data_IF_121993641163
#
_entry.id   IF_121993641163
#
_cell.length_a   1.000
_cell.length_b   1.000
_cell.length_c   1.000
_cell.angle_alpha   90.00
_cell.angle_beta   90.00
_cell.angle_gamma   90.00
#
_symmetry.space_group_name_H-M   'P 1'
#
loop_
_entity.id
_entity.type
_entity.pdbx_description
1 polymer ?
#
# COMPACT_ATOMS: atom_id res chain seq x y z
N UNK A 1 14.67 12.95 -8.61
CA UNK A 1 15.01 11.74 -8.85
C UNK A 1 14.26 11.62 -10.63
N UNK A 2 14.47 10.66 -11.24
CA UNK A 2 13.67 9.96 -12.58
C UNK A 2 14.21 8.69 -12.86
N UNK A 3 12.61 7.97 -12.42
CA UNK A 3 12.23 6.72 -12.90
C UNK A 3 12.60 6.30 -14.27
N UNK A 4 12.66 5.05 -14.81
CA UNK A 4 12.40 4.68 -16.14
C UNK A 4 10.52 4.17 -15.91
N UNK A 5 10.05 4.68 -16.82
CA UNK A 5 9.05 3.66 -17.13
C UNK A 5 9.08 2.19 -17.38
N UNK A 6 8.57 1.27 -17.36
CA UNK A 6 8.32 0.06 -17.79
C UNK A 6 7.89 -0.19 -19.11
N UNK A 7 8.09 -1.08 -19.88
CA UNK A 7 7.39 -1.47 -20.97
C UNK A 7 5.62 -1.86 -21.16
N UNK A 8 5.98 -2.42 -19.90
CA UNK A 8 4.29 -2.94 -19.66
C UNK A 8 3.52 -1.44 -19.16
N UNK A 9 4.04 -0.71 -18.58
CA UNK A 9 2.89 0.52 -17.97
C UNK A 9 3.06 1.24 -19.16
N UNK A 10 3.71 1.57 -20.16
CA UNK A 10 3.86 1.87 -21.31
C UNK A 10 2.91 1.54 -22.59
N UNK A 11 2.31 0.12 -22.36
CA UNK A 11 1.53 -0.55 -23.43
C UNK A 11 -0.14 -0.29 -22.77
N UNK A 12 -0.22 -0.28 -21.12
CA UNK A 12 -1.45 0.12 -20.14
C UNK A 12 -2.04 1.98 -20.56
N UNK A 13 -0.78 2.50 -20.69
CA UNK A 13 -0.73 3.85 -20.66
C UNK A 13 0.16 4.54 -21.92
N UNK A 14 -0.36 4.45 -22.82
CA UNK A 14 0.39 4.63 -24.13
C UNK A 14 0.84 6.47 -24.13
N UNK A 15 -0.01 7.51 -23.56
CA UNK A 15 0.50 8.75 -22.79
C UNK A 15 1.97 8.68 -21.89
N UNK A 16 2.23 7.24 -21.46
CA UNK A 16 2.80 7.62 -20.50
C UNK A 16 4.22 7.80 -21.28
N UNK A 17 5.13 8.89 -20.32
CA UNK A 17 6.63 8.99 -20.85
C UNK A 17 7.48 8.23 -20.45
N UNK A 18 9.01 7.93 -21.30
CA UNK A 18 9.97 7.23 -20.70
C UNK A 18 10.64 7.66 -19.61
N UNK A 19 10.08 8.74 -18.58
CA UNK A 19 11.06 9.18 -17.57
C UNK A 19 9.77 9.57 -16.72
N UNK A 20 9.70 9.61 -15.45
CA UNK A 20 8.90 9.98 -14.62
C UNK A 20 9.77 10.84 -13.34
N UNK A 21 9.96 11.97 -13.10
CA UNK A 21 10.21 12.65 -12.13
C UNK A 21 9.74 12.17 -11.00
N UNK A 22 10.37 11.64 -9.71
CA UNK A 22 10.42 11.21 -8.45
C UNK A 22 10.86 11.85 -7.25
N UNK A 23 10.70 12.00 -6.18
CA UNK A 23 11.19 12.67 -4.90
C UNK A 23 11.15 11.30 -4.13
N UNK A 24 12.60 11.41 -3.84
CA UNK A 24 12.98 9.76 -2.52
C UNK A 24 12.83 10.81 -0.84
N UNK A 25 12.20 10.60 0.10
CA UNK A 25 12.29 11.26 1.42
C UNK A 25 12.50 10.45 2.12
N UNK A 26 13.54 10.17 2.80
CA UNK A 26 13.86 9.70 4.02
C UNK A 26 13.39 10.02 5.22
N UNK A 27 12.96 9.36 6.60
CA UNK A 27 12.88 9.64 7.88
C UNK A 27 12.68 8.33 8.83
N UNK A 28 13.45 8.97 9.60
CA UNK A 28 13.36 7.73 11.17
C UNK A 28 11.86 7.45 11.66
N UNK A 29 11.75 6.68 11.70
CA UNK A 29 10.16 6.45 12.87
C UNK A 29 10.55 5.48 13.64
N UNK A 30 10.30 5.73 14.82
CA UNK A 30 10.43 4.81 15.99
C UNK A 30 12.00 3.46 15.95
N UNK A 31 12.88 4.57 15.47
CA UNK A 31 14.03 4.06 15.77
C UNK A 31 14.17 2.94 14.23
N UNK A 32 13.06 3.12 13.14
CA UNK A 32 13.62 2.62 11.84
C UNK A 32 13.50 3.61 10.65
N UNK A 33 14.49 3.22 9.71
CA UNK A 33 14.32 4.52 8.56
C UNK A 33 13.76 3.99 7.84
N UNK A 34 12.62 5.17 6.95
CA UNK A 34 11.71 4.45 5.59
C UNK A 34 11.65 5.39 5.23
N UNK A 35 11.90 5.15 3.72
CA UNK A 35 11.44 5.81 2.22
C UNK A 35 9.81 5.39 2.12
N UNK A 36 10.15 6.72 1.75
CA UNK A 36 9.14 7.18 0.69
C UNK A 36 8.93 7.81 -0.76
N UNK A 37 8.42 7.29 -1.46
CA UNK A 37 8.66 7.75 -2.77
C UNK A 37 7.31 8.40 -3.63
N UNK A 38 7.16 9.57 -4.10
CA UNK A 38 6.11 10.37 -4.18
C UNK A 38 6.58 11.10 -5.54
N UNK A 39 5.52 11.94 -6.57
CA UNK A 39 5.35 12.37 -7.33
C UNK A 39 5.22 13.57 -7.32
N UNK A 40 5.11 14.11 -5.88
CA UNK A 40 5.50 15.09 -5.45
C UNK A 40 6.75 15.98 -5.75
N UNK A 41 7.26 16.53 -6.39
CA UNK A 41 8.40 16.85 -6.91
C UNK A 41 8.91 18.01 -6.51
N UNK A 42 7.90 18.98 -6.33
CA UNK A 42 8.65 20.14 -5.68
C UNK A 42 8.75 20.62 -4.28
N UNK A 43 9.75 20.62 -3.41
CA UNK A 43 10.11 21.01 -2.22
C UNK A 43 8.98 22.14 -1.52
N UNK A 44 9.07 22.99 -2.48
CA UNK A 44 8.43 24.29 -1.65
C UNK A 44 7.34 24.47 -1.74
N UNK A 45 6.47 23.66 -2.70
CA UNK A 45 4.86 23.44 -2.66
C UNK A 45 4.55 22.14 -2.04
N UNK A 46 5.53 21.45 -1.75
CA UNK A 46 5.10 20.31 -0.77
C UNK A 46 6.58 19.72 0.13
N UNK A 47 6.54 20.14 1.19
CA UNK A 47 7.40 19.78 2.38
C UNK A 47 7.40 18.32 2.37
N UNK A 48 8.45 18.10 2.40
CA UNK A 48 8.98 16.66 3.13
C UNK A 48 7.99 15.78 4.01
N UNK A 49 7.93 17.01 5.34
CA UNK A 49 7.34 16.64 6.44
C UNK A 49 5.83 16.20 6.67
N UNK A 50 5.34 17.05 5.26
CA UNK A 50 4.13 16.97 5.18
C UNK A 50 3.66 15.71 4.69
N UNK A 51 4.41 15.83 3.63
CA UNK A 51 3.94 14.15 2.64
C UNK A 51 4.06 13.01 4.23
N UNK A 52 5.70 13.02 4.76
CA UNK A 52 5.50 12.12 5.65
C UNK A 52 4.26 11.84 6.35
N UNK A 53 4.06 12.93 6.91
CA UNK A 53 2.66 12.79 7.95
C UNK A 53 1.34 12.11 7.21
N UNK A 54 1.08 12.90 5.97
CA UNK A 54 0.01 11.90 5.39
C UNK A 54 0.47 10.64 5.10
N UNK A 55 1.70 9.95 4.90
CA UNK A 55 1.90 9.32 4.80
C UNK A 55 1.27 8.25 5.95
N UNK A 56 1.48 8.61 7.13
CA UNK A 56 1.32 7.79 8.09
C UNK A 56 -0.18 7.46 8.46
N UNK A 57 -0.94 8.58 8.23
CA UNK A 57 -2.41 8.01 7.76
C UNK A 57 -2.46 6.71 6.73
N UNK A 58 -2.26 6.67 6.25
CA UNK A 58 -2.22 4.58 5.19
C UNK A 58 -2.57 3.72 6.44
N UNK A 59 -1.90 3.80 7.35
CA UNK A 59 -1.80 2.85 8.58
C UNK A 59 -3.98 2.97 9.07
N UNK A 60 -3.89 3.65 9.08
CA UNK A 60 -5.52 3.85 9.42
C UNK A 60 -6.80 3.37 8.58
N UNK A 61 -6.60 3.88 7.50
CA UNK A 61 -6.98 2.89 5.86
C UNK A 61 -6.88 1.21 5.82
N UNK A 62 -5.53 0.78 6.56
CA UNK A 62 -5.50 -0.35 6.31
C UNK A 62 -6.03 -1.22 7.69
N UNK A 63 -6.20 -0.50 9.02
CA UNK A 63 -6.83 -0.81 10.45
C UNK A 63 -8.13 -0.86 9.81
N UNK A 64 -8.99 -0.04 9.45
CA UNK A 64 -10.19 -0.05 9.22
C UNK A 64 -10.69 -0.77 8.47
N UNK A 65 -9.80 -1.07 7.39
CA UNK A 65 -10.21 -2.46 6.43
C UNK A 65 -9.83 -3.58 6.92
N UNK A 66 -9.11 -3.91 7.65
CA UNK A 66 -8.93 -4.78 8.38
C UNK A 66 -10.22 -4.94 9.51
N UNK A 67 -10.46 -3.92 10.28
CA UNK A 67 -11.97 -4.00 11.21
C UNK A 67 -13.35 -4.30 10.18
N UNK A 68 -13.61 -3.66 9.57
CA UNK A 68 -14.63 -4.09 8.34
C UNK A 68 -14.48 -5.28 8.06
N UNK A 69 -13.72 -6.21 7.52
CA UNK A 69 -13.12 -7.59 7.17
C UNK A 69 -13.50 -8.34 8.05
N UNK A 70 -13.06 -7.94 9.52
CA UNK A 70 -13.45 -8.65 11.40
C UNK A 70 -14.70 -8.60 11.41
N UNK A 71 -15.36 -7.43 11.19
CA UNK A 71 -16.51 -7.45 11.83
C UNK A 71 -17.73 -7.91 10.82
N UNK A 72 -17.61 -7.53 9.31
CA UNK A 72 -17.98 -8.22 8.53
C UNK A 72 -17.86 -10.05 8.47
N UNK A 73 -16.85 -10.12 9.24
CA UNK A 73 -16.75 -11.58 9.53
C UNK A 73 -17.63 -12.39 11.12
N UNK A 74 -18.39 -11.13 11.58
CA UNK A 74 -19.63 -11.66 12.59
C UNK A 74 -19.28 -13.17 12.91
N UNK A 75 -18.57 -13.47 13.97
CA UNK A 75 -18.33 -15.24 14.34
C UNK A 75 -19.60 -16.11 13.43
N UNK A 76 -19.48 -16.06 11.92
CA UNK A 76 -19.97 -17.11 10.95
C UNK A 76 -19.57 -18.11 11.65
N UNK A 77 -20.03 -19.14 12.64
CA UNK A 77 -19.38 -20.36 12.77
C UNK A 77 -19.19 -21.32 11.18
N UNK A 78 -17.99 -21.11 11.01
CA UNK A 78 -17.68 -21.94 9.83
C UNK A 78 -19.00 -23.17 9.97
N UNK A 79 -20.04 -23.12 9.28
CA UNK A 79 -20.98 -24.30 9.52
C UNK A 79 -19.84 -25.67 9.07
N UNK A 80 -19.94 -26.51 9.72
CA UNK A 80 -19.08 -27.68 9.95
C UNK A 80 -19.57 -28.70 8.89
N UNK A 81 -18.93 -28.09 7.44
CA UNK A 81 -19.02 -28.77 6.49
C UNK A 81 -18.94 -30.38 6.37
N UNK A 82 -19.19 -30.79 6.50
CA UNK A 82 -19.43 -31.97 6.15
C UNK A 82 -18.20 -32.69 6.56
N UNK A 83 -17.73 -33.15 7.67
CA UNK A 83 -16.34 -34.26 7.67
C UNK A 83 -16.15 -35.16 6.78
N UNK A 84 -15.80 -35.04 5.54
CA UNK A 84 -15.37 -36.26 4.95
C UNK A 84 -14.80 -37.40 5.94
N UNK A 85 -16.13 -38.38 6.17
CA UNK A 85 -15.98 -39.99 7.13
C UNK A 85 -14.20 -40.31 6.01
N UNK A 86 -13.71 -39.84 7.59
CA UNK A 86 -12.33 -41.03 7.37
C UNK A 86 -12.54 -42.58 7.85
N UNK A 87 -13.08 -43.37 6.46
CA UNK A 87 -13.05 -44.39 7.01
C UNK A 87 -11.57 -45.06 7.12
N UNK A 88 -11.01 -45.27 8.41
CA UNK A 88 -10.22 -45.91 8.81
C UNK A 88 -10.91 -47.60 8.92
N UNK A 89 -10.56 -48.60 7.68
CA UNK A 89 -10.26 -50.04 8.48
C UNK A 89 -9.61 -50.38 7.29
#
# INVERSE_FOLDING_TARGET
MHLKTSPQARRKCPQLADMVAACLLTRHINGKERQVLTSMVDPMSFPGADIVELYSQRREIELGCREMKHSLQQHRLTLPGKKAAGIRQ
#
